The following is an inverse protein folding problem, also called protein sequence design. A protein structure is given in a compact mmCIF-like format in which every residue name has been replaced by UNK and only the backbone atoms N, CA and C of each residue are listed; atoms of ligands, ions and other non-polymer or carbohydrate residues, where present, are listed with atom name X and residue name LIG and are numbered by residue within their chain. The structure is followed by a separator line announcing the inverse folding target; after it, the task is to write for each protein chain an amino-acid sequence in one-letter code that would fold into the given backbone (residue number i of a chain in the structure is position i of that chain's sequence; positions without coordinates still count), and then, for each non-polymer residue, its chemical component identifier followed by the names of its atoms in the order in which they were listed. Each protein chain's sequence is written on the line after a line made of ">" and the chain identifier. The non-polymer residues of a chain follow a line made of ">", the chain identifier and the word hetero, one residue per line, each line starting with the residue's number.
data_IF_988748475094
#
_entry.id   IF_988748475094
#
_cell.length_a   1.000
_cell.length_b   1.000
_cell.length_c   1.000
_cell.angle_alpha   90.00
_cell.angle_beta   90.00
_cell.angle_gamma   90.00
#
_symmetry.space_group_name_H-M   'P 1'
#
loop_
_entity.id
_entity.type
_entity.pdbx_description
1 polymer ?
#
# COMPACT_ATOMS: atom_id res chain seq x y z
N UNK A 1 -15.12 -30.37 19.10
CA UNK A 1 -15.37 -29.76 17.64
C UNK A 1 -14.53 -29.59 16.97
N UNK A 2 -14.57 -29.75 15.78
CA UNK A 2 -14.08 -29.43 15.14
C UNK A 2 -14.28 -27.79 14.64
N UNK A 3 -13.54 -26.86 14.59
CA UNK A 3 -13.80 -25.25 14.06
C UNK A 3 -14.01 -25.24 12.77
N UNK A 4 -15.16 -24.58 12.50
CA UNK A 4 -15.59 -24.19 10.78
C UNK A 4 -14.23 -23.47 10.52
N UNK A 5 -13.89 -23.68 9.35
CA UNK A 5 -12.85 -22.79 8.56
C UNK A 5 -13.20 -21.52 8.83
N UNK A 6 -12.11 -20.12 9.23
CA UNK A 6 -12.04 -18.98 9.15
C UNK A 6 -13.15 -18.50 7.68
N UNK A 7 -13.83 -17.31 7.82
CA UNK A 7 -14.61 -16.97 7.04
C UNK A 7 -14.23 -15.74 6.54
N UNK A 8 -13.54 -15.47 5.35
CA UNK A 8 -13.59 -13.80 5.37
C UNK A 8 -14.95 -13.34 4.61
N UNK A 9 -15.50 -11.81 5.46
CA UNK A 9 -16.26 -11.24 5.78
C UNK A 9 -16.05 -10.32 4.51
N UNK A 10 -16.95 -9.78 3.22
CA UNK A 10 -17.10 -8.95 2.33
C UNK A 10 -17.68 -7.47 2.75
N UNK A 11 -16.78 -6.84 2.83
CA UNK A 11 -17.67 -5.80 3.83
C UNK A 11 -17.24 -4.03 2.52
N UNK A 12 -18.62 -3.31 2.40
CA UNK A 12 -19.26 -2.64 1.71
C UNK A 12 -19.39 -1.65 2.16
N UNK A 13 -19.87 -0.47 1.15
CA UNK A 13 -20.66 0.97 2.12
C UNK A 13 -21.91 0.25 2.30
N UNK A 14 -22.88 -0.19 2.37
CA UNK A 14 -24.18 -0.47 3.18
C UNK A 14 -24.02 -1.68 4.19
N UNK A 15 -23.16 -2.67 4.44
CA UNK A 15 -22.95 -3.30 5.72
C UNK A 15 -21.29 -2.72 6.34
N UNK A 16 -20.77 -1.62 6.02
CA UNK A 16 -19.55 -0.95 6.78
C UNK A 16 -19.71 -0.87 8.03
N UNK A 17 -20.93 -0.08 8.46
CA UNK A 17 -20.70 0.02 10.23
C UNK A 17 -21.92 -1.30 10.90
N UNK A 18 -22.09 -2.27 10.38
CA UNK A 18 -21.90 -3.64 10.91
C UNK A 18 -21.38 -3.71 11.48
N UNK A 19 -20.28 -4.09 10.05
CA UNK A 19 -19.24 -4.98 10.31
C UNK A 19 -17.94 -4.24 11.36
N UNK A 20 -17.69 -2.90 11.11
CA UNK A 20 -17.11 -2.56 12.15
C UNK A 20 -17.67 -2.46 13.43
N UNK A 21 -18.93 -2.60 14.01
CA UNK A 21 -18.87 -2.68 15.59
C UNK A 21 -18.59 -4.39 15.61
N UNK A 22 -19.14 -5.01 14.70
CA UNK A 22 -19.02 -6.84 15.12
C UNK A 22 -16.90 -6.41 15.30
N UNK A 23 -16.24 -5.86 14.48
CA UNK A 23 -15.02 -5.47 14.54
C UNK A 23 -14.16 -5.32 15.81
N UNK A 24 -15.13 -4.22 16.01
CA UNK A 24 -14.73 -3.65 17.73
C UNK A 24 -15.13 -4.24 18.98
N UNK A 25 -15.96 -5.44 18.52
CA UNK A 25 -16.04 -6.24 19.88
C UNK A 25 -14.61 -7.53 19.38
N UNK A 26 -14.73 -7.89 18.66
CA UNK A 26 -13.35 -9.20 18.58
C UNK A 26 -12.20 -8.49 18.93
N UNK A 27 -11.99 -7.22 19.09
CA UNK A 27 -10.54 -6.81 18.86
C UNK A 27 -10.12 -6.73 20.73
N UNK A 28 -11.32 -6.82 21.50
CA UNK A 28 -10.94 -6.78 22.64
C UNK A 28 -10.14 -8.18 22.97
N UNK A 29 -10.61 -9.12 22.62
CA UNK A 29 -9.67 -10.73 22.99
C UNK A 29 -9.08 -11.00 21.74
N UNK A 30 -8.97 -10.67 20.76
CA UNK A 30 -8.05 -11.05 19.57
C UNK A 30 -6.89 -10.36 19.02
N UNK A 31 -6.02 -9.70 20.23
CA UNK A 31 -5.43 -8.09 19.73
C UNK A 31 -4.77 -8.11 18.70
N UNK A 32 -3.81 -9.87 17.82
CA UNK A 32 -3.17 -9.08 16.97
C UNK A 32 -3.73 -8.95 15.29
N UNK A 33 -3.60 -8.04 14.98
CA UNK A 33 -3.94 -7.78 13.45
C UNK A 33 -2.85 -8.21 12.43
N UNK A 34 -3.34 -9.06 11.92
CA UNK A 34 -2.66 -9.05 10.09
C UNK A 34 -3.81 -8.43 9.08
N UNK A 35 -2.58 -7.32 8.48
CA UNK A 35 -3.04 -6.79 7.59
C UNK A 35 -2.28 -6.81 6.02
N UNK A 36 -3.18 -6.56 4.99
CA UNK A 36 -2.62 -6.95 3.67
C UNK A 36 -3.67 -5.92 2.50
N UNK A 37 -3.08 -4.94 1.79
CA UNK A 37 -3.57 -4.04 1.02
C UNK A 37 -3.62 -4.68 -0.54
N UNK A 38 -4.92 -4.39 -1.42
CA UNK A 38 -4.95 -4.24 -3.11
C UNK A 38 -4.73 -2.97 -3.41
N UNK A 39 -3.70 -2.80 -4.37
CA UNK A 39 -4.01 -1.45 -5.06
C UNK A 39 -3.55 -1.29 -6.67
N UNK A 40 -4.13 -0.26 -7.29
CA UNK A 40 -3.57 -0.57 -9.08
C UNK A 40 -2.80 -0.31 -9.12
N UNK A 41 -1.54 -0.83 -8.24
CA UNK A 41 -0.07 -1.17 -9.05
C UNK A 41 1.04 -0.11 -8.66
N UNK A 42 1.86 0.54 -9.34
CA UNK A 42 2.94 1.84 -9.50
C UNK A 42 3.32 1.87 -10.95
N UNK A 43 2.68 3.52 -11.06
CA UNK A 43 2.44 3.94 -12.19
C UNK A 43 3.80 5.72 -11.98
N UNK A 44 4.18 5.57 -11.02
CA UNK A 44 4.95 7.22 -11.02
C UNK A 44 6.29 6.61 -10.63
N UNK A 45 7.18 6.72 -11.21
CA UNK A 45 8.71 6.84 -10.59
C UNK A 45 9.51 7.99 -10.38
N UNK A 46 9.90 8.63 -9.38
CA UNK A 46 10.47 10.17 -8.89
C UNK A 46 11.78 10.27 -9.75
N UNK A 47 11.68 11.29 -9.82
CA UNK A 47 13.10 11.55 -10.42
C UNK A 47 14.14 13.01 -9.90
N UNK A 48 15.06 12.29 -9.61
CA UNK A 48 15.93 13.45 -9.03
C UNK A 48 17.27 12.63 -8.40
N UNK A 49 18.15 13.05 -7.32
CA UNK A 49 19.09 12.82 -6.75
C UNK A 49 18.62 11.76 -5.20
N UNK A 50 18.80 10.82 -4.70
CA UNK A 50 18.40 10.46 -3.59
C UNK A 50 19.49 10.17 -2.97
N UNK A 51 19.98 10.36 -1.65
CA UNK A 51 20.67 10.31 -0.36
C UNK A 51 21.21 8.92 -0.27
N UNK A 52 19.80 7.85 -0.67
CA UNK A 52 20.34 6.58 -0.38
C UNK A 52 18.64 5.34 -1.16
N UNK A 53 19.37 4.25 -0.98
CA UNK A 53 18.18 3.43 -1.28
C UNK A 53 16.76 3.79 -0.69
N UNK A 54 16.83 3.68 0.24
CA UNK A 54 15.61 3.64 1.21
C UNK A 54 14.77 4.65 1.13
N UNK A 55 15.37 6.63 0.45
CA UNK A 55 14.90 7.78 0.30
C UNK A 55 14.18 7.43 -0.88
N UNK A 56 14.90 6.50 -2.00
CA UNK A 56 14.36 6.52 -3.15
C UNK A 56 13.16 5.60 -3.42
N UNK A 57 13.39 4.89 -2.66
CA UNK A 57 11.83 3.85 -2.21
C UNK A 57 11.22 3.99 -1.69
N UNK A 58 11.41 4.79 -0.70
CA UNK A 58 9.90 5.76 -0.13
C UNK A 58 9.82 6.67 -0.79
N UNK A 59 10.52 7.81 -1.59
CA UNK A 59 10.09 8.40 -2.54
C UNK A 59 8.87 7.80 -4.00
N UNK A 60 9.60 6.71 -3.87
CA UNK A 60 8.86 6.15 -4.90
C UNK A 60 7.12 5.34 -4.85
N UNK A 61 6.82 4.66 -3.46
CA UNK A 61 6.02 4.39 -2.63
C UNK A 61 4.98 5.88 -2.40
N UNK A 62 5.41 6.76 -1.54
CA UNK A 62 4.95 8.05 -1.69
C UNK A 62 4.15 8.71 -2.67
N UNK A 63 4.95 8.77 -3.83
CA UNK A 63 4.46 9.77 -5.35
C UNK A 63 3.04 8.24 -5.52
N UNK A 64 3.13 7.26 -5.34
CA UNK A 64 1.84 6.34 -5.46
C UNK A 64 0.62 6.25 -4.74
N UNK A 65 1.18 5.93 -3.42
CA UNK A 65 -0.14 6.04 -2.86
C UNK A 65 -0.33 7.63 -2.56
N UNK A 66 -0.06 8.83 -2.70
CA UNK A 66 -0.43 10.29 -3.04
C UNK A 66 -0.92 10.34 -4.16
N UNK A 67 -1.27 9.80 -5.47
CA UNK A 67 -1.92 9.94 -6.48
C UNK A 67 -2.47 8.66 -6.93
N UNK A 68 -2.92 7.06 -6.59
CA UNK A 68 -3.29 6.39 -6.47
C UNK A 68 -4.53 6.12 -5.43
N UNK A 69 -5.86 5.50 -5.60
CA UNK A 69 -6.86 4.51 -5.06
C UNK A 69 -6.19 3.51 -4.45
N UNK A 70 -6.97 3.56 -2.98
CA UNK A 70 -6.79 1.84 -2.36
C UNK A 70 -7.76 0.79 -3.00
N UNK A 71 -7.31 -0.11 -3.11
CA UNK A 71 -8.98 -1.02 -4.17
C UNK A 71 -9.51 -1.79 -2.75
N UNK A 72 -8.97 -2.78 -1.81
CA UNK A 72 -9.09 -3.52 -1.23
C UNK A 72 -8.13 -3.18 0.47
N UNK A 73 -8.60 -3.42 1.63
CA UNK A 73 -8.03 -3.66 2.49
C UNK A 73 -8.43 -5.04 3.66
N UNK A 74 -7.74 -5.86 3.89
CA UNK A 74 -7.73 -6.92 4.54
C UNK A 74 -7.33 -6.83 5.87
N UNK A 75 -8.22 -7.03 7.24
CA UNK A 75 -8.28 -7.01 7.94
C UNK A 75 -8.42 -8.73 9.06
N UNK A 76 -7.14 -9.29 9.64
CA UNK A 76 -7.59 -10.53 10.20
C UNK A 76 -7.08 -10.64 11.72
N UNK A 77 -7.94 -10.90 12.90
CA UNK A 77 -7.87 -10.87 13.98
C UNK A 77 -7.70 -12.29 14.79
N UNK A 78 -6.36 -12.55 15.31
CA UNK A 78 -6.10 -13.61 16.14
C UNK A 78 -5.98 -12.62 17.77
N UNK A 79 -5.69 -14.16 18.74
CA UNK A 79 -5.46 -13.89 20.32
C UNK A 79 -3.91 -14.10 20.24
N UNK A 80 -3.01 -14.48 21.11
CA UNK A 80 -1.73 -14.65 21.01
C UNK A 80 -1.15 -15.81 21.06
N UNK A 81 -1.90 -16.74 20.62
CA UNK A 81 -1.58 -18.24 20.53
C UNK A 81 -1.90 -18.10 18.85
N UNK A 82 -2.90 -17.39 18.10
CA UNK A 82 -2.79 -17.71 16.68
C UNK A 82 -4.29 -18.57 16.14
N UNK A 83 -5.14 -18.10 17.81
CA UNK A 83 -6.49 -19.05 17.70
C UNK A 83 -7.11 -17.46 17.22
N UNK A 84 -8.61 -17.69 16.21
CA UNK A 84 -9.75 -17.10 15.48
C UNK A 84 -10.77 -16.99 16.49
N UNK A 85 -11.67 -15.98 16.53
CA UNK A 85 -13.02 -15.77 16.99
C UNK A 85 -13.56 -16.82 16.03
N UNK A 86 -14.72 -17.09 16.88
CA UNK A 86 -15.41 -18.39 15.82
C UNK A 86 -16.35 -17.49 15.06
N UNK A 87 -17.09 -16.36 15.87
CA UNK A 87 -17.76 -15.36 15.20
C UNK A 87 -17.37 -14.55 14.16
N UNK A 88 -16.43 -14.04 14.00
CA UNK A 88 -15.44 -13.44 12.95
C UNK A 88 -14.32 -13.45 12.93
N UNK A 89 -13.07 -13.35 11.80
CA UNK A 89 -11.91 -13.59 11.92
C UNK A 89 -11.13 -12.28 10.82
N UNK A 90 -11.88 -12.11 9.85
CA UNK A 90 -11.05 -11.66 8.58
C UNK A 90 -12.26 -10.89 8.23
N UNK A 91 -12.07 -9.96 8.04
CA UNK A 91 -12.71 -8.45 6.96
C UNK A 91 -11.96 -8.45 5.84
N UNK A 92 -12.65 -8.00 4.79
CA UNK A 92 -12.02 -7.72 3.09
C UNK A 92 -12.93 -5.99 3.25
N UNK A 93 -12.32 -4.91 3.40
CA UNK A 93 -12.57 -3.94 2.78
C UNK A 93 -12.77 -3.61 1.36
N UNK A 94 -13.86 -3.19 0.84
CA UNK A 94 -13.85 -2.81 -0.63
C UNK A 94 -13.83 -1.70 -0.71
N UNK A 95 -12.99 -0.58 -1.78
CA UNK A 95 -13.08 0.68 -1.49
C UNK A 95 -13.57 1.35 -3.23
N UNK A 96 -14.15 2.42 -3.03
CA UNK A 96 -14.90 3.04 -4.40
C UNK A 96 -13.55 3.03 -5.37
N UNK A 97 -13.39 2.46 -6.12
CA UNK A 97 -12.75 2.16 -7.34
C UNK A 97 -13.27 2.47 -8.79
N UNK A 98 -13.32 2.92 -10.16
CA UNK A 98 -13.66 3.08 -11.17
C UNK A 98 -12.58 3.18 -12.20
N UNK A 99 -12.38 1.94 -12.99
CA UNK A 99 -12.01 1.73 -14.33
C UNK A 99 -11.76 3.02 -14.85
N UNK A 100 -12.70 3.44 -15.45
CA UNK A 100 -13.08 4.80 -16.38
C UNK A 100 -12.51 6.05 -15.85
N UNK A 101 -12.41 6.80 -14.68
CA UNK A 101 -11.87 7.47 -13.97
C UNK A 101 -10.71 7.09 -13.49
N UNK A 102 -10.37 6.47 -12.56
CA UNK A 102 -9.18 6.03 -11.65
C UNK A 102 -7.80 6.10 -12.30
N UNK A 103 -6.68 6.67 -11.89
CA UNK A 103 -5.34 6.28 -12.53
C UNK A 103 -5.08 4.76 -12.23
N UNK A 104 -4.35 3.91 -12.74
CA UNK A 104 -4.02 2.36 -12.46
C UNK A 104 -2.64 2.12 -13.39
N UNK A 105 -2.04 1.23 -13.02
CA UNK A 105 -1.07 0.20 -13.52
C UNK A 105 -2.13 -1.22 -14.77
N UNK A 106 -2.06 -1.23 -15.80
CA UNK A 106 -2.91 -1.99 -16.92
C UNK A 106 -2.83 -3.64 -15.94
N UNK A 107 -1.27 -3.82 -16.05
CA UNK A 107 -0.67 -5.20 -15.52
C UNK A 107 -1.39 -5.50 -14.34
N UNK A 108 -1.40 -4.41 -13.48
CA UNK A 108 -2.45 -4.97 -11.57
C UNK A 108 -3.58 -4.80 -12.04
N UNK A 109 -4.25 -4.34 -12.66
CA UNK A 109 -5.71 -4.35 -13.02
C UNK A 109 -6.46 -5.81 -13.63
N UNK A 110 -5.51 -5.77 -14.22
CA UNK A 110 -5.67 -7.24 -15.45
C UNK A 110 -5.29 -8.23 -13.89
N UNK A 111 -4.28 -8.25 -13.11
CA UNK A 111 -4.11 -9.31 -12.22
C UNK A 111 -5.29 -9.28 -11.50
N UNK A 112 -5.62 -7.69 -11.23
CA UNK A 112 -7.16 -8.03 -9.89
C UNK A 112 -8.05 -8.51 -10.44
N UNK A 113 -8.64 -8.28 -11.83
CA UNK A 113 -9.36 -8.81 -12.52
C UNK A 113 -9.72 -10.70 -12.56
N UNK A 114 -8.50 -10.96 -12.76
CA UNK A 114 -8.10 -12.45 -12.87
C UNK A 114 -8.18 -13.45 -11.50
N UNK A 115 -7.70 -12.35 -10.26
CA UNK A 115 -8.32 -12.45 -9.10
C UNK A 115 -9.65 -12.51 -8.41
N UNK A 116 -10.41 -12.23 -9.70
CA UNK A 116 -11.73 -12.10 -9.13
C UNK A 116 -12.30 -10.86 -8.76
N UNK A 117 -11.89 -9.75 -8.42
CA UNK A 117 -12.20 -8.20 -7.88
C UNK A 117 -13.43 -8.01 -9.25
N UNK A 118 -14.09 -7.51 -8.91
CA UNK A 118 -15.40 -6.97 -9.13
C UNK A 118 -15.39 -5.75 -9.02
N UNK A 119 -14.73 -4.96 -10.23
CA UNK A 119 -14.43 -3.35 -10.08
C UNK A 119 -15.72 -2.89 -10.40
N UNK A 120 -16.87 -3.61 -11.42
CA UNK A 120 -18.08 -2.80 -11.64
C UNK A 120 -18.52 -2.60 -10.03
N UNK A 121 -18.86 -3.71 -9.30
CA UNK A 121 -19.42 -3.74 -7.74
C UNK A 121 -18.20 -2.22 -6.84
N UNK A 122 -17.22 -2.37 -7.18
CA UNK A 122 -16.47 -1.53 -6.71
C UNK A 122 -16.80 0.14 -6.82
N UNK A 123 -17.19 0.32 -7.95
CA UNK A 123 -17.74 1.06 -8.54
C UNK A 123 -19.03 2.11 -8.18
N UNK A 124 -19.92 0.78 -8.03
CA UNK A 124 -21.42 1.22 -7.67
C UNK A 124 -21.21 1.13 -5.84
N UNK A 125 -20.81 0.41 -5.20
CA UNK A 125 -21.12 0.41 -3.33
C UNK A 125 -19.80 -0.04 -3.24
N UNK A 126 -18.62 0.62 -3.64
CA UNK A 126 -17.60 0.51 -2.80
C UNK A 126 -17.35 1.75 -1.49
N UNK A 127 -16.18 1.34 -0.76
CA UNK A 127 -16.56 2.11 0.48
C UNK A 127 -15.96 3.27 0.28
N UNK A 128 -16.27 4.43 0.96
CA UNK A 128 -15.81 5.78 1.08
C UNK A 128 -14.56 5.83 1.39
N UNK A 129 -13.09 6.44 1.21
CA UNK A 129 -12.15 6.41 2.38
C UNK A 129 -12.30 7.04 3.86
N UNK A 130 -13.20 8.64 3.72
CA UNK A 130 -13.65 9.55 4.64
C UNK A 130 -14.66 8.46 5.74
N UNK A 131 -15.66 7.82 5.04
CA UNK A 131 -16.24 6.70 6.44
C UNK A 131 -15.54 5.55 6.78
N UNK A 132 -14.81 5.26 6.27
CA UNK A 132 -14.08 3.72 6.47
C UNK A 132 -13.13 4.86 7.88
N UNK A 133 -12.02 6.10 7.05
CA UNK A 133 -11.43 6.70 8.65
C UNK A 133 -12.39 7.11 9.98
N UNK A 134 -12.81 7.27 9.78
CA UNK A 134 -14.16 7.81 10.69
C UNK A 134 -13.86 6.64 11.75
N UNK A 135 -14.80 5.31 10.87
CA UNK A 135 -14.99 4.17 11.66
C UNK A 135 -13.95 3.86 12.52
N UNK A 136 -12.98 3.58 11.74
CA UNK A 136 -11.51 2.67 11.95
C UNK A 136 -10.57 3.60 12.84
N UNK A 137 -10.85 4.81 12.75
CA UNK A 137 -10.11 5.89 14.24
C UNK A 137 -11.00 5.29 15.78
N UNK A 138 -12.10 5.25 15.67
CA UNK A 138 -13.07 4.78 16.73
C UNK A 138 -13.03 3.29 16.95
N UNK A 139 -12.18 2.06 16.18
CA UNK A 139 -12.10 0.76 16.18
C UNK A 139 -11.80 0.14 16.94
N UNK A 140 -10.40 0.60 17.84
CA UNK A 140 -9.57 -0.07 19.06
C UNK A 140 -8.79 -0.57 18.29
N UNK A 141 -8.37 -0.52 16.86
CA UNK A 141 -7.21 -1.22 16.06
C UNK A 141 -5.93 -0.50 16.16
N UNK A 142 -6.10 1.26 16.02
CA UNK A 142 -5.49 2.38 15.81
C UNK A 142 -5.24 2.72 17.22
N UNK A 143 -4.43 3.76 16.93
CA UNK A 143 -3.42 4.59 18.31
C UNK A 143 -3.76 3.69 19.99
N UNK A 144 -3.57 2.59 19.56
CA UNK A 144 -3.40 1.76 20.84
C UNK A 144 -2.11 1.14 21.08
N UNK A 145 -1.70 0.94 21.76
CA UNK A 145 -0.58 -0.27 21.92
C UNK A 145 -0.76 -1.55 23.00
N UNK A 146 -2.10 -1.89 22.43
CA UNK A 146 -2.45 -3.36 22.84
C UNK A 146 -2.82 -4.23 21.92
N UNK A 147 -2.75 -3.03 20.70
CA UNK A 147 -3.12 -3.98 19.22
C UNK A 147 -1.93 -4.12 18.42
N UNK A 148 -1.30 -5.59 18.01
CA UNK A 148 -0.17 -5.64 17.52
C UNK A 148 -0.51 -6.34 15.95
N UNK A 149 0.25 -5.22 15.47
CA UNK A 149 0.09 -5.50 14.00
C UNK A 149 1.22 -5.97 13.20
N UNK A 150 0.61 -7.12 12.47
CA UNK A 150 1.65 -8.10 11.77
C UNK A 150 1.47 -7.92 10.16
N UNK A 151 2.55 -8.11 9.59
CA UNK A 151 2.08 -7.42 8.26
C UNK A 151 3.61 -8.16 6.80
N UNK A 152 3.15 -8.30 6.34
CA UNK A 152 4.49 -9.02 4.88
C UNK A 152 4.40 -8.23 3.96
N UNK A 153 5.82 -7.68 3.79
CA UNK A 153 6.54 -6.61 2.84
C UNK A 153 5.58 -5.38 2.43
N UNK A 154 5.23 -4.89 3.87
CA UNK A 154 3.97 -4.02 3.95
C UNK A 154 4.22 -2.28 4.28
N UNK A 155 5.42 -1.55 3.00
CA UNK A 155 5.71 -0.50 3.02
C UNK A 155 4.61 0.38 1.98
N UNK A 156 3.68 -0.20 1.29
CA UNK A 156 2.88 0.36 0.44
C UNK A 156 1.59 0.17 1.22
N UNK A 157 1.42 -0.83 2.03
CA UNK A 157 0.40 -1.23 2.44
C UNK A 157 -0.22 -0.11 4.16
N UNK A 158 1.07 -0.14 4.68
CA UNK A 158 0.57 1.35 5.48
C UNK A 158 0.90 2.35 4.95
N UNK A 159 1.37 2.60 4.14
CA UNK A 159 1.52 4.08 3.35
C UNK A 159 -0.01 4.12 2.85
N UNK A 160 -0.62 3.14 2.04
CA UNK A 160 -2.21 3.55 1.71
C UNK A 160 -2.89 3.69 3.02
N UNK A 161 -2.67 2.86 3.97
CA UNK A 161 -3.43 2.68 5.31
C UNK A 161 -3.60 4.40 6.43
N UNK A 162 -2.30 4.70 6.25
CA UNK A 162 -2.26 6.15 6.57
C UNK A 162 -2.82 7.10 6.04
N UNK A 163 -2.51 7.51 4.45
CA UNK A 163 -3.26 8.03 4.03
C UNK A 163 -4.65 7.94 4.11
N UNK A 164 -5.33 6.40 4.17
CA UNK A 164 -6.73 6.84 4.39
C UNK A 164 -7.33 7.26 5.90
N UNK A 165 -6.55 7.07 6.89
CA UNK A 165 -6.50 7.03 8.61
C UNK A 165 -6.57 8.99 8.72
N UNK A 166 -6.01 9.63 7.52
CA UNK A 166 -5.13 10.95 8.23
C UNK A 166 -5.80 11.71 6.89
N UNK A 167 -6.16 11.26 5.77
CA UNK A 167 -6.99 11.18 4.50
C UNK A 167 -6.29 12.87 4.02
N UNK A 168 -4.40 12.22 4.30
CA UNK A 168 -3.90 13.51 3.75
C UNK A 168 -2.51 13.18 2.94
N UNK A 169 -2.08 14.21 1.96
CA UNK A 169 -0.62 13.03 1.60
C UNK A 169 0.49 12.72 2.60
N UNK A 170 1.09 11.47 2.20
CA UNK A 170 2.13 11.42 2.79
C UNK A 170 3.29 11.80 3.18
N UNK A 171 4.12 12.17 4.40
CA UNK A 171 4.96 12.92 4.85
C UNK A 171 5.90 12.71 3.68
N UNK A 172 6.81 14.40 3.28
CA UNK A 172 7.88 14.66 2.64
C UNK A 172 9.42 13.51 3.04
N UNK A 173 9.32 13.34 4.23
CA UNK A 173 10.46 12.63 4.67
C UNK A 173 9.96 11.46 5.13
N UNK A 174 10.94 9.82 5.18
CA UNK A 174 10.50 8.66 5.80
C UNK A 174 10.73 9.27 7.11
N UNK A 175 12.14 9.80 7.77
CA UNK A 175 11.81 9.69 8.87
C UNK A 175 10.11 10.74 10.25
N UNK A 176 9.55 11.16 9.69
CA UNK A 176 8.23 12.21 9.57
C UNK A 176 7.09 10.99 9.50
N UNK A 177 7.21 10.09 8.32
CA UNK A 177 6.49 8.80 7.75
C UNK A 177 6.58 7.47 8.95
N UNK A 178 7.58 7.44 9.55
CA UNK A 178 7.97 6.56 10.83
C UNK A 178 7.60 7.02 12.15
N UNK A 179 7.67 8.40 12.07
CA UNK A 179 6.71 9.24 13.33
C UNK A 179 5.12 9.09 13.58
N UNK A 180 4.88 8.82 12.52
CA UNK A 180 3.28 8.92 11.84
C UNK A 180 2.95 7.18 11.84
N UNK A 181 3.82 6.36 11.41
CA UNK A 181 3.47 4.91 11.95
C UNK A 181 3.69 4.63 13.60
N UNK A 182 4.48 5.13 14.37
CA UNK A 182 4.44 5.23 15.38
C UNK A 182 3.46 5.84 16.36
N UNK A 183 2.81 6.41 16.22
CA UNK A 183 1.59 7.14 16.38
C UNK A 183 0.40 6.16 16.10
N UNK A 184 0.28 5.83 15.08
CA UNK A 184 -0.71 5.32 14.71
C UNK A 184 -1.07 3.50 14.95
N UNK A 185 -0.03 3.16 15.20
CA UNK A 185 0.86 1.68 14.87
C UNK A 185 1.87 1.52 15.94
N UNK A 186 1.52 1.90 17.25
CA UNK A 186 2.53 1.88 18.69
C UNK A 186 3.37 0.39 18.45
N UNK A 187 2.64 -1.12 18.15
CA UNK A 187 2.95 -1.92 18.07
C UNK A 187 2.85 -2.52 16.91
N UNK A 188 4.00 -2.72 15.61
CA UNK A 188 3.89 -2.84 14.67
C UNK A 188 5.45 -3.86 14.35
N UNK A 189 5.11 -5.41 13.90
CA UNK A 189 6.34 -6.30 13.60
C UNK A 189 6.15 -6.92 12.15
N UNK A 190 7.93 -6.76 11.86
CA UNK A 190 7.87 -7.55 10.23
C UNK A 190 7.78 -9.08 10.60
N UNK A 191 7.45 -9.48 9.63
CA UNK A 191 7.57 -10.56 8.85
C UNK A 191 8.68 -10.85 7.52
N UNK A 192 9.04 -11.78 7.57
CA UNK A 192 9.89 -12.61 6.86
C UNK A 192 9.87 -11.91 5.22
N UNK A 193 11.73 -12.47 4.22
CA UNK A 193 11.84 -12.59 3.09
C UNK A 193 11.34 -13.79 2.16
N UNK A 194 10.54 -13.48 1.08
CA UNK A 194 10.49 -14.08 -0.13
C UNK A 194 8.79 -13.74 -0.48
N UNK A 195 8.36 -14.58 -1.46
CA UNK A 195 6.72 -14.61 -1.52
C UNK A 195 5.58 -14.96 -0.33
N UNK A 196 4.68 -14.70 -0.03
CA UNK A 196 3.96 -15.01 0.99
C UNK A 196 3.53 -16.31 0.62
N UNK A 197 3.18 -16.38 -0.68
CA UNK A 197 2.48 -18.03 -0.75
C UNK A 197 3.46 -18.97 -0.49
N UNK A 198 5.14 -18.87 -1.23
CA UNK A 198 5.73 -19.66 -1.05
C UNK A 198 6.48 -20.45 0.77
N UNK A 199 6.36 -18.87 1.15
CA UNK A 199 6.66 -18.63 2.91
C UNK A 199 5.24 -19.62 3.52
N UNK A 200 4.07 -19.53 3.31
CA UNK A 200 2.88 -20.61 3.57
C UNK A 200 2.74 -21.63 3.40
N UNK A 201 3.36 -22.50 1.72
CA UNK A 201 3.86 -23.29 1.55
C UNK A 201 4.78 -24.37 2.30
N UNK A 202 6.10 -23.68 2.33
CA UNK A 202 7.36 -24.00 3.40
C UNK A 202 6.77 -24.44 5.02
N UNK A 203 6.26 -23.42 5.34
CA UNK A 203 5.34 -23.64 6.66
C UNK A 203 4.26 -24.96 6.40
N UNK A 204 3.73 -25.61 5.43
CA UNK A 204 2.41 -26.18 5.68
C UNK A 204 1.64 -25.14 5.44
N UNK A 205 0.94 -24.23 5.50
CA UNK A 205 -0.17 -22.96 5.70
C UNK A 205 -0.79 -23.40 4.84
N UNK A 206 -2.11 -23.80 4.96
CA UNK A 206 -2.94 -23.74 3.26
C UNK A 206 -3.94 -22.34 3.51
N UNK A 207 -3.91 -21.89 1.98
CA UNK A 207 -4.35 -20.77 1.87
C UNK A 207 -6.29 -20.62 1.79
N UNK A 208 -6.37 -20.29 2.43
CA UNK A 208 -8.09 -19.73 2.44
C UNK A 208 -8.54 -18.73 1.54
N UNK A 209 -9.49 -18.45 0.79
CA UNK A 209 -9.69 -17.61 -0.29
C UNK A 209 -8.76 -17.70 -1.70
N UNK A 210 -8.87 -16.67 -2.45
CA UNK A 210 -8.64 -16.55 -3.76
C UNK A 210 -7.23 -15.14 -3.60
N UNK A 211 -5.47 -15.82 -3.99
CA UNK A 211 -5.13 -15.33 -4.09
C UNK A 211 -4.88 -13.92 -4.55
N UNK A 212 -4.25 -12.24 -4.06
CA UNK A 212 -4.56 -11.33 -4.42
C UNK A 212 -5.93 -10.74 -3.91
N UNK A 213 -6.33 -11.01 -3.21
CA UNK A 213 -7.57 -10.70 -2.33
C UNK A 213 -7.16 -10.29 -0.87
N UNK A 214 -7.31 -8.79 -1.00
CA UNK A 214 -6.73 -8.62 0.97
C UNK A 214 -7.07 -9.82 2.11
N UNK A 215 -8.35 -10.00 1.83
CA UNK A 215 -9.01 -10.78 2.83
C UNK A 215 -8.20 -12.06 2.86
N UNK A 216 -7.96 -13.03 1.49
CA UNK A 216 -7.09 -14.18 2.02
C UNK A 216 -5.50 -13.76 2.26
N UNK A 217 -4.73 -12.83 1.91
CA UNK A 217 -3.45 -12.07 1.94
C UNK A 217 -3.28 -12.18 3.32
N UNK A 218 -4.44 -11.18 4.30
CA UNK A 218 -4.23 -11.26 5.30
C UNK A 218 -4.53 -11.75 6.45
N UNK A 219 -5.24 -13.20 6.15
CA UNK A 219 -5.20 -14.12 6.74
C UNK A 219 -4.16 -15.06 6.50
N UNK A 220 -3.59 -15.47 5.51
CA UNK A 220 -2.55 -15.78 4.91
C UNK A 220 -1.43 -15.73 5.68
N UNK A 221 -1.03 -14.06 6.44
CA UNK A 221 -0.34 -13.56 6.86
C UNK A 221 0.25 -13.99 8.38
N UNK A 222 -1.40 -14.03 8.84
CA UNK A 222 -2.14 -14.34 10.34
C UNK A 222 -1.06 -15.65 10.59
N UNK A 223 -1.78 -16.98 9.67
CA UNK A 223 -1.58 -17.46 9.80
C UNK A 223 -0.45 -18.38 9.33
N UNK A 224 0.38 -17.81 8.83
CA UNK A 224 1.97 -18.11 8.25
C UNK A 224 2.51 -17.25 9.59
N UNK A 225 2.45 -16.56 10.20
CA UNK A 225 3.41 -16.30 11.37
C UNK A 225 3.43 -16.88 12.70
N UNK A 226 1.91 -17.14 12.84
CA UNK A 226 2.09 -18.23 14.17
C UNK A 226 2.73 -19.48 13.95
N UNK A 227 2.41 -19.72 12.84
CA UNK A 227 3.00 -20.80 12.59
C UNK A 227 4.41 -20.75 12.57
N UNK A 228 5.39 -19.80 12.08
CA UNK A 228 6.75 -19.56 12.61
C UNK A 228 6.77 -19.39 13.50
N UNK A 229 6.19 -18.68 14.57
CA UNK A 229 6.66 -18.65 15.98
C UNK A 229 6.15 -20.10 16.64
N UNK A 230 5.34 -20.66 16.28
CA UNK A 230 5.33 -22.12 16.34
C UNK A 230 6.49 -23.09 16.62
N UNK A 231 6.96 -22.75 15.18
CA UNK A 231 7.84 -23.49 14.77
C UNK A 231 9.19 -23.21 15.39
N UNK A 232 9.98 -22.08 15.45
CA UNK A 232 11.34 -21.49 15.33
C UNK A 232 11.30 -20.43 16.49
N UNK A 233 10.35 -20.13 17.07
CA UNK A 233 10.38 -19.25 17.88
C UNK A 233 10.11 -19.42 19.59
N UNK A 234 10.01 -20.61 19.90
CA UNK A 234 9.48 -21.14 21.14
C UNK A 234 9.84 -20.93 22.38
N UNK A 235 11.21 -20.30 22.77
CA UNK A 235 12.32 -19.86 23.45
C UNK A 235 11.72 -18.04 23.67
N UNK A 236 11.09 -17.82 22.82
CA UNK A 236 10.32 -16.21 23.15
C UNK A 236 10.67 -15.43 22.10
N UNK A 237 9.79 -14.53 21.48
CA UNK A 237 10.44 -13.65 20.66
C UNK A 237 10.77 -12.08 21.01
N UNK A 238 11.74 -11.45 20.90
CA UNK A 238 12.09 -10.47 20.76
C UNK A 238 11.43 -9.49 20.16
N UNK A 239 10.23 -8.80 20.25
CA UNK A 239 9.35 -7.96 20.13
C UNK A 239 10.56 -6.62 19.20
N UNK A 240 11.20 -6.41 20.60
CA UNK A 240 12.10 -5.35 20.08
C UNK A 240 12.69 -4.95 18.47
N UNK A 241 13.22 -6.47 18.46
CA UNK A 241 14.01 -6.20 17.23
C UNK A 241 13.49 -6.20 15.98
N UNK A 242 12.72 -6.58 16.24
CA UNK A 242 11.18 -6.28 14.39
C UNK A 242 10.20 -5.30 15.04
N UNK A 243 10.14 -4.99 15.87
CA UNK A 243 8.87 -3.53 16.02
C UNK A 243 9.54 -2.39 15.31
N UNK A 244 8.44 -1.70 14.76
CA UNK A 244 9.16 -0.53 14.00
C UNK A 244 9.65 -0.04 12.92
N UNK A 245 9.75 -1.56 12.30
CA UNK A 245 10.86 -1.83 11.10
C UNK A 245 9.71 -2.37 9.97
N UNK A 246 10.20 -1.96 8.58
CA UNK A 246 9.47 -1.96 7.53
C UNK A 246 9.97 -2.62 6.43
N UNK A 247 9.97 -3.66 5.52
CA UNK A 247 10.64 -4.18 4.11
C UNK A 247 11.00 -3.00 3.55
N UNK A 248 12.36 -3.14 3.57
CA UNK A 248 13.00 -2.03 2.14
C UNK A 248 12.88 -0.31 2.31
N UNK A 249 12.19 -0.33 3.65
CA UNK A 249 12.66 1.17 4.72
C UNK A 249 13.56 1.55 5.84
N UNK A 250 13.67 2.69 5.85
CA UNK A 250 14.71 2.87 7.23
C UNK A 250 15.83 2.28 7.26
N UNK A 251 16.54 2.94 8.14
CA UNK A 251 18.44 3.11 8.18
C UNK A 251 18.45 1.24 8.63
N UNK A 252 17.92 0.47 8.94
CA UNK A 252 17.87 -0.70 9.34
C UNK A 252 18.17 -2.21 8.60
N UNK A 253 18.33 -2.03 7.05
CA UNK A 253 18.51 -2.96 6.48
C UNK A 253 19.88 -3.47 6.69
N UNK A 254 20.55 -4.55 7.37
CA UNK A 254 21.64 -5.08 6.58
C UNK A 254 21.24 -6.56 6.38
N UNK A 255 21.80 -6.36 4.83
CA UNK A 255 21.65 -8.19 4.09
C UNK A 255 23.08 -8.65 4.71
N UNK A 256 23.29 -9.50 5.48
CA UNK A 256 24.47 -10.34 5.84
C UNK A 256 25.75 -9.47 6.56
N UNK A 257 25.44 -8.55 7.55
CA UNK A 257 26.36 -7.77 8.22
C UNK A 257 27.13 -6.64 7.55
N UNK A 258 26.39 -6.53 6.24
CA UNK A 258 27.03 -4.92 5.08
C UNK A 258 25.77 -4.34 5.24
N UNK A 259 25.97 -3.32 5.65
CA UNK A 259 25.14 -1.88 5.25
C UNK A 259 24.74 -1.87 3.60
N UNK A 260 23.87 -2.02 3.19
CA UNK A 260 23.39 -2.57 1.80
C UNK A 260 23.12 -1.02 1.04
N UNK A 261 24.22 -0.11 1.50
CA UNK A 261 24.42 0.42 0.33
C UNK A 261 24.88 0.27 -1.40
N UNK A 262 24.27 -0.31 -1.88
CA UNK A 262 24.91 -0.84 -2.91
C UNK A 262 24.01 0.43 -4.04
N UNK A 263 24.67 1.20 -4.07
CA UNK A 263 24.30 2.19 -5.04
C UNK A 263 24.99 2.07 -6.33
N UNK A 264 23.92 0.82 -7.16
CA UNK A 264 24.15 0.36 -8.44
C UNK A 264 22.70 0.75 -8.99
N UNK A 265 22.83 1.82 -10.18
CA UNK A 265 21.61 1.76 -10.78
C UNK A 265 21.51 0.62 -11.65
N UNK A 266 20.40 0.28 -11.24
CA UNK A 266 20.11 -1.41 -11.91
C UNK A 266 19.88 -2.24 -11.12
N UNK A 267 19.50 -2.37 -9.69
CA UNK A 267 18.90 -3.00 -8.66
C UNK A 267 17.45 -3.15 -8.75
N UNK A 268 16.31 -4.28 -9.32
CA UNK A 268 15.33 -4.15 -9.68
C UNK A 268 14.84 -3.88 -7.41
N UNK A 269 14.03 -2.50 -7.41
CA UNK A 269 13.87 -1.89 -6.90
C UNK A 269 12.60 -2.98 -6.12
N UNK A 270 12.19 -2.37 -4.86
CA UNK A 270 11.25 -3.11 -4.38
C UNK A 270 9.70 -3.43 -5.09
N UNK A 271 9.14 -2.23 -5.83
CA UNK A 271 8.22 -2.04 -6.13
C UNK A 271 8.24 -2.96 -7.83
N UNK A 272 9.38 -2.88 -8.36
CA UNK A 272 10.12 -3.92 -9.37
C UNK A 272 9.83 -5.53 -8.93
N UNK A 273 10.03 -5.47 -7.40
CA UNK A 273 9.33 -7.55 -7.45
C UNK A 273 8.42 -7.33 -6.89
N UNK A 274 7.55 -6.45 -5.95
CA UNK A 274 6.45 -6.17 -6.21
C UNK A 274 5.74 -6.25 -7.40
N UNK A 275 6.04 -5.87 -8.59
CA UNK A 275 5.33 -6.13 -9.96
C UNK A 275 5.24 -7.53 -9.72
N UNK A 276 3.97 -7.99 -9.41
CA UNK A 276 3.48 -9.53 -9.72
C UNK A 276 3.23 -10.08 -10.60
N UNK A 277 4.23 -10.15 -11.17
CA UNK A 277 4.06 -10.30 -12.67
C UNK A 277 4.57 -11.85 -13.00
N UNK A 278 3.01 -13.03 -12.88
CA UNK A 278 3.39 -14.38 -13.07
C UNK A 278 3.61 -14.89 -13.94
N UNK A 279 4.30 -13.88 -15.38
CA UNK A 279 4.73 -14.39 -16.68
C UNK A 279 5.83 -14.67 -16.54
N UNK A 280 6.85 -14.52 -15.73
CA UNK A 280 8.24 -15.02 -15.44
C UNK A 280 8.53 -16.28 -15.00
N UNK A 281 8.34 -17.30 -15.35
CA UNK A 281 8.18 -18.60 -14.57
C UNK A 281 9.09 -19.35 -16.17
N UNK A 282 9.91 -19.44 -16.53
CA UNK A 282 10.90 -20.56 -17.51
C UNK A 282 11.01 -20.22 -18.78
N UNK A 283 11.79 -19.18 -18.87
CA UNK A 283 12.52 -19.64 -20.41
C UNK A 283 13.99 -19.88 -20.57
N UNK A 284 14.32 -21.06 -20.95
CA UNK A 284 15.87 -21.12 -20.84
C UNK A 284 16.67 -20.02 -21.35
N UNK A 285 17.88 -19.83 -20.67
CA UNK A 285 19.13 -18.61 -21.15
C UNK A 285 19.32 -18.71 -22.86
N UNK A 286 18.81 -17.88 -23.55
CA UNK A 286 19.26 -18.01 -25.01
C UNK A 286 20.30 -16.28 -24.98
N UNK A 287 20.81 -15.92 -26.60
CA UNK A 287 22.06 -14.61 -25.93
C UNK A 287 20.83 -13.60 -26.15
N UNK A 288 21.51 -12.90 -25.34
CA UNK A 288 21.11 -11.38 -25.37
C UNK A 288 21.62 -11.18 -26.40
N UNK A 289 20.50 -9.96 -27.12
CA UNK A 289 20.64 -9.05 -28.20
C UNK A 289 20.53 -7.81 -27.71
N UNK A 290 20.89 -6.23 -27.92
CA UNK A 290 20.94 -5.64 -27.15
C UNK A 290 19.64 -4.67 -27.81
N UNK A 291 18.77 -4.41 -26.81
CA UNK A 291 17.34 -3.73 -26.81
C UNK A 291 17.48 -2.36 -27.52
N UNK A 292 17.65 -2.00 -28.61
CA UNK A 292 17.46 -0.46 -28.37
C UNK A 292 16.13 0.50 -27.97
N UNK A 293 16.52 1.09 -26.48
CA UNK A 293 15.55 2.29 -26.47
C UNK A 293 15.32 3.08 -27.61
N UNK A 294 14.23 3.03 -28.00
CA UNK A 294 12.94 3.80 -28.88
C UNK A 294 12.78 5.35 -27.98
N UNK A 295 13.57 6.19 -27.74
CA UNK A 295 13.29 7.94 -27.47
C UNK A 295 12.25 7.98 -28.52
N UNK A 296 10.96 8.25 -27.58
CA UNK A 296 10.30 9.44 -28.48
C UNK A 296 10.38 10.89 -28.46
N UNK A 297 11.35 11.51 -29.44
CA UNK A 297 11.66 12.39 -29.48
C UNK A 297 10.14 13.57 -29.67
N UNK A 298 10.06 14.28 -29.39
CA UNK A 298 9.32 15.52 -29.33
C UNK A 298 9.62 16.62 -30.69
N UNK A 299 8.82 16.77 -31.11
CA UNK A 299 9.33 17.64 -32.47
C UNK A 299 9.32 19.17 -32.25
N UNK A 300 10.77 19.95 -31.92
CA UNK A 300 11.13 20.87 -31.68
C UNK A 300 10.52 22.08 -33.12
N UNK A 301 9.60 22.94 -32.70
CA UNK A 301 9.49 23.59 -33.51
C UNK A 301 10.94 24.67 -33.55
N UNK A 302 11.37 25.08 -34.55
CA UNK A 302 12.50 26.10 -35.01
C UNK A 302 12.29 27.38 -34.22
N UNK A 303 13.11 27.89 -33.69
CA UNK A 303 12.80 29.53 -33.16
C UNK A 303 13.86 30.12 -34.04
N UNK A 304 13.77 30.53 -35.11
CA UNK A 304 14.84 31.60 -35.72
C UNK A 304 13.53 33.00 -35.87
N UNK A 305 14.12 33.99 -35.68
CA UNK A 305 14.25 35.52 -35.75
C UNK A 305 14.78 36.51 -35.18
N UNK A 306 16.00 36.84 -35.26
CA UNK A 306 17.44 37.47 -34.43
C UNK A 306 16.50 39.23 -33.87
N UNK A 307 18.06 40.00 -33.89
CA UNK A 307 17.08 40.79 -32.66
C UNK A 307 17.26 42.08 -33.78
N UNK A 308 16.13 43.04 -33.59
CA UNK A 308 16.12 44.64 -34.16
C UNK A 308 15.87 45.52 -32.95
N UNK A 309 16.77 46.40 -32.68
CA UNK A 309 16.37 46.96 -31.41
C UNK A 309 15.69 48.34 -32.19
N UNK A 310 14.68 49.23 -31.43
CA UNK A 310 14.84 50.29 -31.60
C UNK A 310 13.38 50.80 -30.90
N UNK A 311 13.31 51.86 -29.76
CA UNK A 311 13.06 53.15 -29.57
C UNK A 311 11.78 53.50 -28.74
N UNK A 312 11.65 53.94 -27.83
CA UNK A 312 10.31 54.45 -27.02
C UNK A 312 9.64 55.56 -27.31
N UNK A 313 8.51 55.27 -27.48
CA UNK A 313 7.29 56.72 -27.27
C UNK A 313 5.98 55.65 -27.49
N UNK A 314 4.79 56.27 -26.69
CA UNK A 314 4.39 57.53 -26.26
C UNK A 314 3.11 57.43 -25.59
N UNK A 315 2.51 57.79 -24.72
CA UNK A 315 1.31 57.84 -23.88
C UNK A 315 0.04 58.10 -24.81
N UNK A 316 -1.40 57.46 -24.15
CA UNK A 316 -2.60 57.92 -23.96
C UNK A 316 -3.17 56.92 -23.86
N UNK A 317 -3.94 57.37 -22.64
CA UNK A 317 -5.18 56.53 -22.26
C UNK A 317 -6.56 57.79 -22.67
N UNK A 318 -7.94 57.55 -22.66
CA UNK A 318 -8.64 56.71 -21.53
C UNK A 318 -9.84 56.74 -22.39
N UNK A 319 -11.19 56.79 -22.01
CA UNK A 319 -11.71 56.35 -20.85
C UNK A 319 -13.15 55.53 -20.39
N UNK A 320 -13.03 54.99 -19.26
CA UNK A 320 -14.47 54.57 -18.23
C UNK A 320 -15.56 54.52 -18.98
N UNK A 321 -15.96 52.78 -18.36
CA UNK A 321 -17.33 53.48 -17.45
C UNK A 321 -17.81 52.54 -16.22
N UNK A 322 -17.93 53.32 -15.30
CA UNK A 322 -18.90 52.49 -14.06
C UNK A 322 -19.89 52.41 -14.24
N UNK A 323 -20.91 51.33 -13.93
CA UNK A 323 -22.33 51.63 -13.29
C UNK A 323 -22.23 50.83 -12.28
N UNK A 324 -22.61 51.20 -10.55
CA UNK A 324 -23.09 50.26 -9.66
C UNK A 324 -24.55 50.56 -9.55
N UNK A 325 -25.49 49.66 -8.69
CA UNK A 325 -26.27 49.83 -8.30
C UNK A 325 -26.76 48.42 -7.70
N UNK A 326 -26.69 48.16 -6.00
CA UNK A 326 -27.31 48.93 -5.08
C UNK A 326 -28.75 47.78 -5.67
N UNK A 327 -29.23 46.93 -4.20
CA UNK A 327 -30.20 46.78 -3.93
C UNK A 327 -31.49 46.26 -4.12
N UNK A 328 -31.81 44.97 -3.02
CA UNK A 328 -32.80 44.75 -2.21
C UNK A 328 -32.56 43.04 -1.49
#
# INVERSE_FOLDING_TARGET
>A
MQASPPRIREVWAPNLQEELQLLRQVIEEYPYVAMDTEFPGVVARPIGNFKTSSDYHYQTMRCNVDLLKIIQVGITLSDEEGNYSPEASTWQFNFGFSINEDIYAPESIELLQKSGIDFQRHEEIGISPNDFAELMITSGLVLTPETKWISFHSGYDFGYFVKLLTAESLPTTEDSFFDLLRTWFPTHAKVLKGGLQDIADDLGVQRVGISHQAGSDSLLTSSAFFKMMEMYFQDGFDESEYNGKLYGLGKTFTVNGSLADSGRPGAATLAEREDRNPTREMQPSGPQTPSVAMAMAMPTIPSQIGPTAYGPMGANGPPYLRTSLVGR
#
